data_IF_475671718599
#
_entry.id   IF_475671718599
#
_cell.length_a   1.000
_cell.length_b   1.000
_cell.length_c   1.000
_cell.angle_alpha   90.00
_cell.angle_beta   90.00
_cell.angle_gamma   90.00
#
_symmetry.space_group_name_H-M   'P 1'
#
loop_
_entity.id
_entity.type
_entity.pdbx_description
1 polymer ?
#
# COMPACT_ATOMS: atom_id res chain seq x y z
N UNK A 1 -10.16 20.57 12.97
CA UNK A 1 -9.17 20.26 13.71
C UNK A 1 -7.75 20.67 13.01
N UNK A 2 -6.62 20.54 13.92
CA UNK A 2 -5.08 20.99 13.22
C UNK A 2 -4.58 19.19 13.00
N UNK A 3 -4.74 19.73 11.41
CA UNK A 3 -3.71 18.62 10.94
C UNK A 3 -2.36 18.54 11.89
N UNK A 4 -2.01 17.05 12.40
CA UNK A 4 -0.67 16.99 13.26
C UNK A 4 0.14 15.74 12.32
N UNK A 5 -0.10 15.29 11.14
CA UNK A 5 0.39 13.91 10.72
C UNK A 5 -0.32 13.94 9.11
N UNK A 6 0.33 13.39 8.38
CA UNK A 6 0.13 12.96 7.01
C UNK A 6 0.29 11.42 6.28
N UNK A 7 -0.42 10.63 5.79
CA UNK A 7 0.10 10.09 5.11
C UNK A 7 -0.65 10.29 3.50
N UNK A 8 0.58 10.13 2.45
CA UNK A 8 0.11 10.19 1.23
C UNK A 8 0.74 9.38 0.16
N UNK A 9 -0.51 9.48 -0.65
CA UNK A 9 0.11 7.82 -1.56
C UNK A 9 1.26 8.34 -2.80
N UNK A 10 1.58 7.68 -3.59
CA UNK A 10 2.71 7.90 -4.60
C UNK A 10 1.77 8.06 -5.71
N UNK A 11 1.54 7.13 -6.24
CA UNK A 11 1.42 7.17 -8.17
C UNK A 11 0.19 7.93 -8.26
N UNK A 12 0.63 8.75 -8.92
CA UNK A 12 -0.93 9.34 -9.05
C UNK A 12 -1.10 10.96 -8.32
N UNK A 13 0.04 10.84 -7.60
CA UNK A 13 -0.44 11.89 -6.14
C UNK A 13 1.01 12.70 -6.13
N UNK A 14 2.08 11.71 -5.71
CA UNK A 14 3.63 12.38 -5.85
C UNK A 14 4.13 12.47 -7.22
N UNK A 15 4.32 11.21 -7.41
CA UNK A 15 4.88 10.78 -9.05
C UNK A 15 3.95 10.81 -10.21
N UNK A 16 4.15 10.63 -11.23
CA UNK A 16 3.95 10.19 -12.48
C UNK A 16 4.78 8.59 -12.88
N UNK A 17 4.84 7.78 -12.41
CA UNK A 17 6.10 6.87 -13.00
C UNK A 17 7.18 7.48 -12.34
N UNK A 18 7.72 7.52 -12.91
CA UNK A 18 9.36 8.28 -12.26
C UNK A 18 9.98 9.70 -12.46
N UNK A 19 8.33 10.19 -13.14
CA UNK A 19 8.17 11.78 -13.18
C UNK A 19 7.82 12.38 -12.31
N UNK A 20 7.77 13.37 -11.39
CA UNK A 20 7.58 14.04 -10.24
C UNK A 20 6.01 14.91 -10.77
N UNK A 21 4.81 14.69 -10.07
CA UNK A 21 3.66 15.98 -9.75
C UNK A 21 4.14 16.84 -10.01
N UNK A 22 3.75 18.20 -10.94
CA UNK A 22 4.64 19.51 -10.48
C UNK A 22 4.10 19.88 -9.26
N UNK A 23 4.76 20.58 -8.36
CA UNK A 23 4.74 20.89 -7.42
C UNK A 23 4.93 20.41 -5.80
N UNK A 24 4.93 18.57 -6.41
CA UNK A 24 5.82 17.77 -5.30
C UNK A 24 6.68 17.87 -4.59
N UNK A 25 7.45 18.87 -5.30
CA UNK A 25 8.82 19.04 -4.21
C UNK A 25 8.69 20.00 -3.34
N UNK A 26 7.72 21.27 -3.62
CA UNK A 26 7.41 22.40 -2.94
C UNK A 26 6.38 22.07 -1.44
N UNK A 27 5.41 20.76 -2.09
CA UNK A 27 4.66 20.42 -1.12
C UNK A 27 5.42 19.54 -0.25
N UNK A 28 6.32 18.79 -0.42
CA UNK A 28 6.93 17.96 0.10
C UNK A 28 8.08 18.71 1.19
N UNK A 29 8.31 19.68 1.05
CA UNK A 29 9.22 20.61 1.54
C UNK A 29 8.46 21.27 2.72
N UNK A 30 6.92 21.99 2.06
CA UNK A 30 6.12 22.57 3.46
C UNK A 30 6.13 21.90 4.77
N UNK A 31 5.78 20.31 4.26
CA UNK A 31 5.62 19.16 5.51
C UNK A 31 7.40 19.18 5.96
N UNK A 32 8.04 19.39 5.61
CA UNK A 32 9.73 18.88 6.44
C UNK A 32 9.98 20.47 6.82
N UNK A 33 9.71 21.49 6.13
CA UNK A 33 9.97 22.64 7.24
C UNK A 33 8.95 22.68 8.23
N UNK A 34 7.57 22.18 8.04
CA UNK A 34 6.72 22.25 9.49
C UNK A 34 7.29 20.91 10.40
N UNK A 35 8.08 20.29 10.48
CA UNK A 35 7.69 18.84 10.89
C UNK A 35 6.91 17.94 10.96
N UNK A 36 6.39 18.08 9.91
CA UNK A 36 5.05 17.31 10.16
C UNK A 36 5.44 15.56 9.83
N UNK A 37 5.03 14.65 10.89
CA UNK A 37 4.74 13.53 10.33
C UNK A 37 4.29 13.05 9.49
N UNK A 38 5.40 12.34 8.62
CA UNK A 38 4.76 11.69 7.23
C UNK A 38 4.71 9.98 6.57
N UNK A 39 4.24 9.83 6.17
CA UNK A 39 4.24 8.96 5.91
C UNK A 39 4.16 8.78 4.44
N UNK A 40 4.57 8.25 3.09
CA UNK A 40 4.52 7.83 1.68
C UNK A 40 4.27 6.45 1.77
N UNK A 41 2.73 6.21 1.48
CA UNK A 41 2.26 4.56 1.86
C UNK A 41 2.13 4.61 0.09
N UNK A 42 2.62 3.22 -0.32
CA UNK A 42 1.92 2.44 -1.44
C UNK A 42 1.86 1.39 -1.42
N UNK A 43 0.52 0.91 -2.46
CA UNK A 43 -0.09 -0.45 -2.19
C UNK A 43 1.36 -1.38 -3.17
N UNK A 44 2.07 -1.29 -4.01
CA UNK A 44 3.46 -2.11 -5.01
C UNK A 44 4.40 -2.70 -3.64
N UNK A 45 4.38 -3.88 -3.49
CA UNK A 45 5.25 -4.37 -3.02
C UNK A 45 6.35 -4.59 -3.54
N UNK A 46 7.36 -4.24 -4.02
CA UNK A 46 8.35 -5.32 -5.42
C UNK A 46 9.22 -3.90 -4.88
N UNK A 47 9.44 -2.73 -4.47
CA UNK A 47 10.39 -2.20 -3.74
C UNK A 47 10.61 -1.83 -2.57
N UNK A 48 11.99 -1.72 -1.88
CA UNK A 48 12.08 -1.44 -0.84
C UNK A 48 12.13 0.33 -0.66
N UNK A 49 11.80 0.30 0.98
CA UNK A 49 12.28 1.57 1.29
C UNK A 49 13.34 2.91 0.27
N UNK A 50 14.54 2.03 0.58
CA UNK A 50 15.55 2.64 -0.29
C UNK A 50 15.44 2.88 -1.80
N UNK A 51 14.87 1.51 -2.29
CA UNK A 51 14.60 1.76 -3.60
C UNK A 51 13.56 2.89 -4.04
N UNK A 52 12.76 3.07 -3.24
CA UNK A 52 11.60 4.10 -3.41
C UNK A 52 12.35 5.36 -3.38
N UNK A 53 13.31 5.96 -2.28
CA UNK A 53 13.86 6.96 -1.62
C UNK A 53 14.89 7.43 -2.96
N UNK A 54 15.45 6.11 -3.60
CA UNK A 54 16.09 6.62 -4.67
C UNK A 54 15.55 6.61 -5.94
N UNK A 55 14.25 6.39 -5.97
CA UNK A 55 13.84 6.52 -7.43
C UNK A 55 13.09 8.30 -7.19
N UNK A 56 12.73 8.55 -5.83
CA UNK A 56 12.15 9.90 -5.58
C UNK A 56 13.68 10.66 -5.91
N UNK A 57 14.56 10.53 -5.24
CA UNK A 57 15.56 11.29 -5.35
C UNK A 57 16.13 11.68 -7.16
N UNK A 58 16.27 10.60 -7.94
CA UNK A 58 16.25 10.43 -9.02
C UNK A 58 15.28 11.65 -9.94
N UNK A 59 13.95 11.31 -9.33
CA UNK A 59 13.20 12.32 -9.86
C UNK A 59 13.33 13.79 -9.47
N UNK A 60 14.42 14.24 -8.47
CA UNK A 60 14.40 15.61 -7.59
C UNK A 60 13.54 16.00 -6.34
N UNK A 61 12.84 14.61 -6.19
CA UNK A 61 12.46 14.71 -4.56
C UNK A 61 13.36 14.23 -3.54
N UNK A 62 13.96 14.59 -2.66
CA UNK A 62 14.61 14.60 -1.21
C UNK A 62 13.58 14.05 -0.35
N UNK A 63 13.72 12.92 -0.21
CA UNK A 63 12.66 12.05 1.59
C UNK A 63 13.72 11.14 1.96
N UNK A 64 13.84 10.87 3.35
CA UNK A 64 14.51 9.98 3.69
C UNK A 64 14.25 8.43 3.47
N UNK A 65 14.51 7.31 3.64
CA UNK A 65 13.94 5.99 3.08
C UNK A 65 12.68 5.81 4.41
N UNK A 66 12.54 6.24 5.45
CA UNK A 66 12.11 5.86 6.90
C UNK A 66 10.77 6.83 6.29
N UNK A 67 10.56 7.48 5.64
CA UNK A 67 8.84 7.91 5.31
C UNK A 67 8.12 6.71 4.90
N UNK A 68 9.21 6.08 3.73
CA UNK A 68 8.02 4.46 2.82
C UNK A 68 7.69 3.85 4.23
N UNK A 69 5.95 3.47 3.50
CA UNK A 69 5.22 2.23 3.75
C UNK A 69 5.09 1.68 2.91
N UNK A 70 5.06 0.33 2.65
CA UNK A 70 4.61 -0.23 1.10
C UNK A 70 4.03 -1.60 1.92
N UNK A 71 3.09 -1.98 0.67
CA UNK A 71 2.21 -3.05 1.13
C UNK A 71 2.88 -4.11 1.73
N UNK A 72 4.29 -4.03 1.10
CA UNK A 72 4.68 -5.46 1.63
C UNK A 72 5.63 -5.47 3.38
N UNK A 73 5.70 -3.73 3.77
CA UNK A 73 6.36 -3.86 5.56
C UNK A 73 4.91 -3.92 6.07
N UNK A 74 3.70 -3.19 5.27
CA UNK A 74 2.93 -3.32 6.04
C UNK A 74 2.26 -5.10 6.39
N UNK A 75 2.54 -6.02 5.38
CA UNK A 75 2.27 -7.44 5.45
C UNK A 75 3.05 -8.31 6.56
N UNK A 76 4.32 -7.68 7.00
CA UNK A 76 5.13 -8.46 7.66
C UNK A 76 5.06 -7.89 8.50
N UNK A 77 4.50 -6.47 9.15
CA UNK A 77 3.89 -5.88 10.35
C UNK A 77 2.64 -6.33 11.14
N UNK A 78 2.14 -7.17 9.87
CA UNK A 78 0.62 -7.74 10.07
C UNK A 78 1.15 -8.64 11.04
N UNK A 79 1.43 -9.80 9.91
CA UNK A 79 1.94 -11.07 10.26
C UNK A 79 3.26 -11.13 11.71
N UNK A 80 4.12 -10.17 12.63
CA UNK A 80 4.95 -9.64 13.53
C UNK A 80 3.74 -10.13 14.72
N UNK A 81 2.48 -9.97 14.18
CA UNK A 81 1.55 -10.16 16.03
C UNK A 81 0.79 -11.69 15.64
N UNK A 82 0.95 -12.20 14.51
CA UNK A 82 0.11 -13.27 14.28
C UNK A 82 1.38 -14.73 15.43
N UNK A 83 0.33 -15.90 15.69
CA UNK A 83 1.08 -17.28 15.33
C UNK A 83 1.56 -17.40 14.60
N UNK A 84 2.41 -18.43 14.40
CA UNK A 84 2.78 -19.11 13.73
C UNK A 84 4.35 -18.60 12.93
N UNK A 85 5.11 -19.20 11.98
CA UNK A 85 6.25 -18.11 11.42
C UNK A 85 6.79 -18.95 10.34
N UNK A 86 5.90 -20.00 9.97
CA UNK A 86 6.16 -20.66 8.29
C UNK A 86 5.07 -20.53 7.31
N UNK A 87 5.77 -19.60 5.94
CA UNK A 87 4.57 -19.12 5.01
C UNK A 87 5.60 -19.96 3.72
N UNK A 88 4.17 -20.29 3.08
CA UNK A 88 4.71 -20.13 1.57
C UNK A 88 4.31 -19.08 1.10
N UNK A 89 5.41 -18.51 0.49
CA UNK A 89 5.49 -16.93 -0.31
C UNK A 89 5.24 -17.13 -1.64
N UNK A 90 4.43 -16.30 -2.32
CA UNK A 90 4.32 -16.13 -3.95
C UNK A 90 5.16 -14.55 -4.23
N UNK A 91 6.27 -14.61 -4.33
CA UNK A 91 6.37 -13.27 -4.42
C UNK A 91 7.94 -12.90 -4.34
N UNK A 92 8.61 -11.73 -4.79
CA UNK A 92 10.15 -11.63 -4.33
C UNK A 92 10.37 -10.56 -3.99
N UNK A 93 11.86 -10.12 -4.07
CA UNK A 93 12.35 -8.66 -3.45
C UNK A 93 11.97 -8.41 -1.95
N UNK A 94 11.51 -7.05 -2.23
CA UNK A 94 11.24 -6.58 -0.68
C UNK A 94 10.27 -7.03 0.15
N UNK A 95 9.36 -7.84 -0.44
CA UNK A 95 8.38 -8.65 0.38
C UNK A 95 9.03 -10.15 1.01
N UNK A 96 9.79 -10.66 0.13
CA UNK A 96 10.92 -11.38 0.95
C UNK A 96 11.95 -10.71 1.88
N UNK A 97 12.80 -10.17 1.56
CA UNK A 97 13.08 -9.54 2.72
C UNK A 97 12.53 -8.85 3.77
N UNK A 98 11.31 -8.21 4.17
CA UNK A 98 10.40 -7.47 4.94
C UNK A 98 10.36 -9.13 6.21
N UNK A 99 9.75 -10.23 4.92
CA UNK A 99 9.32 -11.54 5.90
C UNK A 99 10.12 -11.94 6.53
N UNK A 100 11.94 -12.37 6.05
CA UNK A 100 12.99 -12.78 6.42
C UNK A 100 13.10 -11.42 7.94
N UNK A 101 13.06 -10.57 7.92
CA UNK A 101 13.19 -9.52 8.59
C UNK A 101 12.43 -9.91 10.19
N UNK A 102 10.59 -9.95 9.85
CA UNK A 102 10.21 -10.53 10.70
C UNK A 102 10.15 -12.01 11.47
N UNK A 103 11.31 -12.72 10.96
CA UNK A 103 11.58 -13.76 11.56
C UNK A 103 10.78 -15.06 11.17
N UNK A 104 10.43 -14.87 10.13
CA UNK A 104 9.81 -15.91 9.06
C UNK A 104 10.64 -17.11 8.60
N UNK A 105 10.02 -17.94 8.57
CA UNK A 105 10.64 -19.11 7.63
C UNK A 105 9.95 -19.77 6.10
N UNK A 106 10.54 -19.42 5.20
CA UNK A 106 9.81 -19.31 3.79
C UNK A 106 10.35 -21.10 3.22
N UNK A 107 8.99 -21.58 3.19
CA UNK A 107 8.97 -23.07 3.19
C UNK A 107 7.89 -23.60 2.21
N UNK A 108 7.62 -24.61 1.21
CA UNK A 108 6.47 -25.05 0.94
C UNK A 108 6.46 -26.68 2.43
N UNK A 109 7.28 -26.68 3.33
CA UNK A 109 6.78 -27.60 4.32
C UNK A 109 5.95 -27.01 5.27
N UNK A 110 4.74 -27.64 5.18
CA UNK A 110 3.72 -27.76 6.48
C UNK A 110 3.33 -25.67 6.85
N UNK A 111 3.64 -24.83 5.71
CA UNK A 111 3.18 -23.50 6.01
C UNK A 111 2.06 -23.19 7.02
N UNK A 112 2.35 -22.02 7.87
CA UNK A 112 0.99 -21.67 8.62
C UNK A 112 0.49 -20.93 7.94
N UNK A 113 1.35 -20.04 6.82
CA UNK A 113 0.30 -18.82 5.89
C UNK A 113 0.72 -19.33 4.53
N UNK A 114 -0.50 -18.87 3.68
CA UNK A 114 0.09 -18.54 2.05
C UNK A 114 0.31 -17.37 2.03
N UNK A 115 1.26 -16.43 1.18
CA UNK A 115 1.24 -14.93 1.32
C UNK A 115 1.25 -14.75 0.08
N UNK A 116 0.69 -14.02 -0.92
CA UNK A 116 1.02 -13.81 -2.09
C UNK A 116 1.04 -12.01 -2.35
N UNK A 117 2.23 -11.87 -2.94
CA UNK A 117 2.49 -10.27 -3.34
C UNK A 117 2.60 -10.48 -4.86
N UNK A 118 3.42 -10.12 -5.31
CA UNK A 118 3.81 -9.66 -6.78
C UNK A 118 5.31 -10.71 -7.06
N UNK A 119 5.42 -10.89 -8.37
CA UNK A 119 6.43 -11.82 -9.16
C UNK A 119 6.27 -12.78 -10.38
N UNK A 120 7.28 -12.00 -11.47
CA UNK A 120 7.04 -12.07 -12.49
C UNK A 120 6.97 -13.96 -13.31
N UNK A 121 7.55 -14.57 -11.89
CA UNK A 121 8.13 -15.71 -12.36
C UNK A 121 6.52 -17.27 -12.12
N UNK A 122 5.63 -16.35 -11.57
CA UNK A 122 4.28 -16.43 -11.75
C UNK A 122 4.33 -17.82 -12.29
N UNK A 123 3.29 -19.26 -12.07
CA UNK A 123 3.66 -20.09 -12.92
C UNK A 123 2.08 -21.36 -12.22
N UNK A 124 2.08 -22.52 -13.00
CA UNK A 124 1.59 -23.28 -12.43
C UNK A 124 1.80 -23.77 -11.21
N UNK A 125 2.68 -24.12 -10.85
CA UNK A 125 3.41 -24.97 -9.84
C UNK A 125 2.72 -24.14 -8.33
N UNK A 126 3.05 -23.17 -8.65
CA UNK A 126 2.89 -21.48 -7.38
C UNK A 126 1.58 -21.61 -7.58
N UNK A 127 0.53 -21.84 -8.05
CA UNK A 127 -0.95 -21.64 -7.86
C UNK A 127 -1.05 -22.79 -7.36
N UNK A 128 -0.51 -24.33 -7.77
CA UNK A 128 -0.89 -25.27 -6.97
C UNK A 128 -0.52 -25.80 -5.82
N UNK A 129 0.85 -25.27 -5.54
CA UNK A 129 0.94 -25.34 -3.97
C UNK A 129 0.22 -24.32 -3.01
N UNK A 130 -0.13 -23.11 -3.84
CA UNK A 130 -0.49 -22.22 -2.97
C UNK A 130 -2.09 -22.71 -2.58
N UNK A 131 -2.88 -23.15 -3.56
CA UNK A 131 -3.94 -23.92 -3.46
C UNK A 131 -4.10 -24.88 -2.49
N UNK A 132 -3.44 -25.72 -2.48
CA UNK A 132 -3.55 -27.15 -1.89
C UNK A 132 -3.43 -26.54 -0.58
N UNK A 133 -2.06 -25.30 -0.12
CA UNK A 133 -2.05 -25.28 1.04
C UNK A 133 -3.00 -24.29 2.39
N UNK A 134 -3.67 -23.29 0.89
CA UNK A 134 -4.81 -22.88 1.52
C UNK A 134 -6.32 -23.64 1.55
N UNK A 135 -6.07 -24.74 0.95
CA UNK A 135 -7.34 -25.73 1.23
C UNK A 135 -7.32 -26.34 2.64
N UNK A 136 -5.83 -26.80 3.02
CA UNK A 136 -5.69 -27.63 4.07
C UNK A 136 -5.08 -26.59 5.43
N UNK A 137 -5.73 -25.12 5.47
CA UNK A 137 -5.75 -24.87 6.50
C UNK A 137 -5.05 -23.34 6.81
N UNK A 138 -3.95 -23.52 5.97
CA UNK A 138 -3.07 -22.49 5.94
C UNK A 138 -3.79 -21.00 5.59
N UNK A 139 -3.25 -19.59 6.50
CA UNK A 139 -4.22 -18.61 6.93
C UNK A 139 -3.53 -18.13 5.36
N UNK A 140 -4.86 -17.40 4.68
CA UNK A 140 -4.06 -16.91 3.22
C UNK A 140 -3.94 -15.31 3.30
N UNK A 141 -3.01 -14.79 2.92
CA UNK A 141 -3.17 -13.62 2.89
C UNK A 141 -2.10 -12.94 1.51
N UNK A 142 -2.66 -11.64 1.06
CA UNK A 142 -2.56 -10.78 0.01
C UNK A 142 -2.07 -9.48 0.39
N UNK A 143 -0.84 -8.75 -0.20
CA UNK A 143 -0.32 -7.69 -0.16
C UNK A 143 -1.67 -6.46 -0.09
N UNK A 144 -1.84 -6.89 -1.78
CA UNK A 144 -2.75 -5.55 -1.85
C UNK A 144 -3.94 -6.25 -3.11
N UNK A 145 -5.19 -5.44 -3.15
CA UNK A 145 -6.19 -6.19 -4.34
C UNK A 145 -5.84 -5.65 -5.93
N UNK A 146 -5.15 -5.23 -5.93
CA UNK A 146 -4.60 -4.37 -6.97
C UNK A 146 -4.42 -5.61 -7.99
N UNK A 147 -5.69 -5.39 -9.39
CA UNK A 147 -5.57 -6.76 -10.16
C UNK A 147 -4.01 -6.88 -11.03
N UNK A 148 -3.93 -5.11 -11.45
CA UNK A 148 -2.77 -5.20 -12.61
C UNK A 148 -1.97 -3.54 -12.18
N UNK A 149 -0.95 -3.75 -12.50
CA UNK A 149 -0.07 -2.26 -12.16
C UNK A 149 0.09 -1.71 -14.07
N UNK A 150 1.00 -0.75 -13.76
CA UNK A 150 1.13 -0.11 -15.22
C UNK A 150 0.96 -1.00 -16.73
N UNK A 151 0.46 -0.90 -17.83
CA UNK A 151 -0.04 -1.10 -19.41
C UNK A 151 -0.06 -2.93 -19.17
N UNK A 152 -1.33 -2.68 -17.97
CA UNK A 152 -1.77 -4.36 -17.93
C UNK A 152 -1.03 -5.55 -17.07
N UNK A 153 0.42 -5.14 -16.94
CA UNK A 153 1.42 -6.13 -15.99
C UNK A 153 0.56 -7.07 -14.89
N UNK A 154 -0.14 -8.15 -14.70
CA UNK A 154 -0.35 -8.75 -13.36
C UNK A 154 -0.20 -8.51 -11.94
N UNK A 155 -1.57 -7.81 -11.48
CA UNK A 155 -0.66 -7.50 -9.92
C UNK A 155 -0.98 -8.59 -8.96
N UNK A 156 -0.83 -8.38 -7.45
CA UNK A 156 -1.27 -9.07 -6.72
C UNK A 156 -2.25 -10.05 -6.91
N UNK A 157 -3.74 -9.41 -6.84
CA UNK A 157 -4.77 -9.52 -7.15
C UNK A 157 -5.00 -10.58 -7.71
N UNK A 158 -4.39 -10.34 -9.57
CA UNK A 158 -4.65 -11.01 -10.46
C UNK A 158 -3.72 -12.54 -10.15
N UNK A 159 -2.59 -12.62 -9.59
CA UNK A 159 -1.99 -13.62 -8.81
C UNK A 159 -2.79 -14.59 -7.77
N UNK A 160 -3.92 -14.07 -7.27
CA UNK A 160 -4.51 -14.34 -5.91
C UNK A 160 -5.84 -14.64 -7.12
N UNK A 161 -6.45 -14.80 -7.90
CA UNK A 161 -7.43 -15.01 -8.60
C UNK A 161 -7.64 -16.37 -8.98
N UNK A 162 -6.73 -17.02 -9.47
CA UNK A 162 -6.88 -18.67 -9.70
C UNK A 162 -6.46 -19.28 -8.54
N UNK A 163 -6.37 -18.90 -7.28
CA UNK A 163 -6.15 -19.89 -6.32
C UNK A 163 -7.22 -19.80 -5.14
N UNK A 164 -7.95 -18.22 -4.78
CA UNK A 164 -9.36 -18.03 -5.00
C UNK A 164 -10.34 -18.96 -5.65
N UNK A 165 -10.22 -19.11 -7.15
CA UNK A 165 -10.83 -20.08 -7.72
C UNK A 165 -11.19 -21.47 -7.31
N UNK A 166 -9.54 -21.96 -7.11
CA UNK A 166 -9.44 -23.29 -6.91
C UNK A 166 -9.95 -23.49 -5.61
N UNK A 167 -9.43 -22.93 -4.52
CA UNK A 167 -9.59 -22.95 -3.14
C UNK A 167 -10.79 -22.87 -2.26
N UNK A 168 -11.83 -21.75 -3.66
CA UNK A 168 -13.05 -21.29 -2.70
C UNK A 168 -12.78 -20.36 -1.61
N UNK A 169 -11.45 -19.97 -1.35
CA UNK A 169 -11.19 -19.42 -0.18
C UNK A 169 -10.54 -17.37 -0.98
N UNK A 170 -11.18 -16.75 0.17
CA UNK A 170 -10.44 -15.30 -0.29
C UNK A 170 -9.37 -14.88 0.42
N UNK A 171 -8.47 -14.35 0.06
CA UNK A 171 -7.34 -13.58 1.13
C UNK A 171 -7.33 -12.59 2.00
N UNK A 172 -7.07 -12.90 2.94
CA UNK A 172 -6.69 -10.80 3.67
C UNK A 172 -6.03 -10.20 3.14
N UNK A 173 -6.62 -9.75 1.93
CA UNK A 173 -5.52 -7.97 1.83
C UNK A 173 -5.34 -7.17 2.60
N UNK A 174 -3.77 -6.70 2.50
CA UNK A 174 -3.26 -5.87 4.01
C UNK A 174 -3.31 -4.55 3.28
N UNK A 175 -3.18 -4.37 2.06
CA UNK A 175 -3.08 -3.21 1.36
C UNK A 175 -4.40 -1.95 0.88
N UNK A 176 -4.62 -1.12 0.40
CA UNK A 176 -6.05 -0.62 0.81
C UNK A 176 -6.63 -1.26 -0.33
N UNK A 177 -7.82 -1.20 -0.35
CA UNK A 177 -8.70 0.16 0.50
C UNK A 177 -8.40 -0.72 2.19
N UNK A 178 -7.96 -1.50 2.39
CA UNK A 178 -8.45 -2.40 3.60
C UNK A 178 -7.70 -1.42 4.34
N UNK A 179 -8.51 -0.33 6.16
CA UNK A 179 -8.49 0.03 7.15
C UNK A 179 -7.27 -0.21 7.57
N UNK A 180 -6.76 -0.99 7.54
CA UNK A 180 -5.83 -1.88 8.33
C UNK A 180 -4.37 -1.55 8.09
N UNK A 181 -4.18 -0.98 6.85
CA UNK A 181 -2.50 -0.58 6.28
C UNK A 181 -2.43 0.95 7.03
N UNK A 182 -3.87 1.61 6.99
CA UNK A 182 -4.31 3.01 7.69
C UNK A 182 -3.45 2.48 9.11
N UNK A 183 -4.36 2.35 9.85
CA UNK A 183 -4.08 1.92 11.20
C UNK A 183 -2.29 1.42 11.40
N UNK A 184 -1.33 1.19 10.37
CA UNK A 184 -0.26 0.28 10.36
C UNK A 184 0.44 1.43 10.33
N UNK A 185 0.38 2.57 9.23
CA UNK A 185 1.36 3.91 8.94
C UNK A 185 0.87 4.90 10.28
N UNK A 186 -0.57 4.54 10.70
CA UNK A 186 -0.58 5.78 12.30
C UNK A 186 0.08 5.49 13.15
N UNK A 187 0.62 3.46 13.43
CA UNK A 187 1.16 3.28 14.51
C UNK A 187 2.35 3.69 14.19
N UNK A 188 3.07 3.56 12.70
CA UNK A 188 4.45 3.91 12.55
C UNK A 188 5.01 5.31 12.74
N UNK A 189 3.77 6.02 12.76
CA UNK A 189 4.02 7.63 13.50
C UNK A 189 3.88 7.83 14.27
N UNK A 190 3.12 7.10 15.09
CA UNK A 190 2.94 7.00 16.65
C UNK A 190 1.80 8.14 16.68
N UNK A 191 0.99 8.61 15.72
CA UNK A 191 -0.49 9.37 15.73
C UNK A 191 -1.90 9.10 15.49
N UNK A 192 -2.64 9.42 15.66
CA UNK A 192 -4.07 9.26 15.83
C UNK A 192 -4.92 9.76 14.78
N UNK A 193 -5.92 9.06 14.14
CA UNK A 193 -7.00 9.41 13.04
C UNK A 193 -7.31 10.66 13.03
N UNK A 194 -7.98 11.39 14.08
CA UNK A 194 -8.59 12.59 13.97
C UNK A 194 -7.60 13.79 13.97
N UNK A 195 -6.47 13.30 14.07
CA UNK A 195 -5.27 14.87 13.75
C UNK A 195 -4.39 14.52 12.10
N UNK A 196 -4.90 13.27 11.69
CA UNK A 196 -4.03 12.47 10.21
C UNK A 196 -5.27 13.23 9.45
N UNK A 197 -4.12 13.30 7.89
CA UNK A 197 -4.99 13.69 6.82
C UNK A 197 -4.11 12.43 5.70
N UNK A 198 -5.20 11.28 4.71
CA UNK A 198 -4.69 10.88 4.05
C UNK A 198 -4.93 11.82 2.42
N UNK A 199 -4.12 11.83 2.01
CA UNK A 199 -4.44 12.34 0.89
C UNK A 199 -3.84 11.64 -0.32
N UNK A 200 -4.89 11.05 -1.43
CA UNK A 200 -4.91 9.99 -2.49
C UNK A 200 -5.03 10.70 -3.97
N UNK A 201 -5.47 9.82 -4.71
CA UNK A 201 -5.64 10.04 -5.94
C UNK A 201 -6.93 9.34 -6.51
N UNK A 202 -7.41 7.78 -5.87
CA UNK A 202 -8.51 7.10 -6.16
C UNK A 202 -9.27 6.82 -4.92
N UNK A 203 -10.72 7.03 -5.52
CA UNK A 203 -11.99 7.32 -4.77
C UNK A 203 -11.70 5.97 -3.79
N UNK A 204 -11.55 4.61 -4.45
CA UNK A 204 -12.45 3.05 -3.91
C UNK A 204 -10.58 2.22 -3.24
N UNK A 205 -9.63 2.71 -3.26
CA UNK A 205 -8.68 2.73 -2.08
C UNK A 205 -8.15 3.61 -1.56
N UNK A 206 -7.43 4.80 -1.94
CA UNK A 206 -6.74 5.91 -0.88
C UNK A 206 -8.14 6.29 0.30
N UNK A 207 -8.87 6.93 -0.07
CA UNK A 207 -9.89 8.24 0.36
C UNK A 207 -11.21 7.04 0.70
N UNK A 208 -11.44 5.58 0.38
CA UNK A 208 -12.57 4.61 1.16
C UNK A 208 -11.72 4.28 2.32
N UNK A 209 -10.40 3.93 2.53
CA UNK A 209 -9.24 3.42 3.63
C UNK A 209 -9.04 4.86 4.78
N UNK A 210 -9.01 5.81 3.99
CA UNK A 210 -8.69 7.04 4.94
C UNK A 210 -10.18 7.34 5.93
N UNK A 211 -11.20 7.20 5.34
CA UNK A 211 -12.46 7.41 5.50
C UNK A 211 -12.89 6.07 6.74
N UNK A 212 -12.88 4.83 6.63
CA UNK A 212 -13.07 3.80 7.27
C UNK A 212 -12.02 3.89 8.62
N UNK A 213 -10.63 4.38 8.45
CA UNK A 213 -9.94 4.51 9.54
C UNK A 213 -10.30 5.56 9.87
N UNK A 214 -11.11 6.50 10.18
CA UNK A 214 -11.59 7.99 10.37
C UNK A 214 -10.76 9.00 10.38
N UNK A 215 -9.68 8.71 8.81
CA UNK A 215 -9.28 9.95 9.15
C UNK A 215 -10.24 11.58 8.47
N UNK A 216 -9.35 12.47 8.29
CA UNK A 216 -9.76 13.43 7.04
C UNK A 216 -9.12 13.12 5.89
N UNK A 217 -9.41 12.97 4.49
CA UNK A 217 -9.40 12.95 3.33
C UNK A 217 -9.37 13.50 2.35
N UNK A 218 -8.17 13.52 1.62
CA UNK A 218 -7.81 14.54 0.28
C UNK A 218 -7.65 14.18 -1.09
N UNK A 219 -8.75 14.35 -1.93
CA UNK A 219 -8.67 13.70 -3.16
C UNK A 219 -7.76 15.00 -3.98
N UNK A 220 -7.18 14.35 -4.88
CA UNK A 220 -6.28 14.93 -5.76
C UNK A 220 -6.61 14.66 -7.19
N UNK A 221 -6.56 15.39 -8.24
CA UNK A 221 -7.30 14.85 -9.41
C UNK A 221 -6.01 15.20 -10.46
N UNK A 222 -5.02 14.49 -9.76
CA UNK A 222 -3.47 14.34 -11.04
C UNK A 222 -4.06 13.12 -11.57
N UNK A 223 -4.20 11.87 -10.91
CA UNK A 223 -4.73 10.45 -11.08
C UNK A 223 -5.50 9.83 -11.59
N UNK A 224 -5.99 8.67 -11.21
CA UNK A 224 -6.72 8.08 -11.46
C UNK A 224 -8.56 8.36 -11.10
N UNK A 225 -9.29 8.59 -10.18
CA UNK A 225 -10.28 9.83 -10.02
C UNK A 225 -10.99 10.69 -10.37
N UNK A 226 -11.97 11.40 -11.34
CA UNK A 226 -12.38 12.30 -11.62
C UNK A 226 -13.33 12.90 -11.00
N UNK A 227 -13.54 14.29 -10.66
CA UNK A 227 -14.65 15.04 -9.98
C UNK A 227 -15.85 13.98 -10.41
N UNK A 228 -16.00 14.00 -11.21
CA UNK A 228 -17.85 13.40 -11.84
C UNK A 228 -17.88 11.89 -11.05
N UNK A 229 -16.55 11.42 -10.55
CA UNK A 229 -16.51 9.85 -9.91
C UNK A 229 -16.95 10.31 -8.49
N UNK A 230 -17.09 11.50 -7.69
CA UNK A 230 -16.91 11.92 -6.21
C UNK A 230 -18.81 11.75 -6.26
N UNK A 231 -19.80 12.06 -7.79
CA UNK A 231 -20.72 12.26 -7.30
C UNK A 231 -21.76 10.71 -7.39
N UNK A 232 -21.26 9.85 -7.70
CA UNK A 232 -21.62 8.59 -7.16
C UNK A 232 -20.99 8.05 -6.23
N UNK A 233 -20.34 8.40 -5.53
CA UNK A 233 -19.89 7.70 -4.15
C UNK A 233 -20.74 7.63 -3.32
N UNK A 234 -20.86 7.04 -2.12
CA UNK A 234 -21.36 6.74 -0.76
C UNK A 234 -20.93 7.30 0.02
N UNK A 235 -19.64 8.08 0.04
CA UNK A 235 -18.80 9.09 0.66
C UNK A 235 -18.06 9.97 -0.31
N UNK A 236 -17.86 11.11 0.36
CA UNK A 236 -17.06 11.91 -0.31
C UNK A 236 -16.09 12.81 0.68
N UNK A 237 -14.79 12.79 -0.20
CA UNK A 237 -13.46 13.36 0.21
C UNK A 237 -13.47 14.48 1.36
N UNK A 238 -13.16 14.84 1.88
CA UNK A 238 -13.22 16.23 2.92
C UNK A 238 -12.58 17.23 2.20
N UNK A 239 -11.59 16.95 1.12
CA UNK A 239 -11.45 18.03 0.31
C UNK A 239 -10.99 17.40 -0.89
N UNK A 240 -11.03 18.72 -2.11
CA UNK A 240 -10.79 18.10 -3.75
C UNK A 240 -9.44 19.02 -4.18
N UNK A 241 -8.71 18.51 -4.48
CA UNK A 241 -8.01 19.75 -5.75
C UNK A 241 -7.38 19.32 -6.69
N UNK A 242 -6.73 19.98 -7.47
CA UNK A 242 -6.16 19.09 -8.96
C UNK A 242 -4.89 18.60 -8.51
N UNK A 243 -4.14 19.24 -7.34
CA UNK A 243 -2.90 18.36 -7.28
C UNK A 243 -2.03 18.71 -5.72
N UNK A 244 -1.33 18.44 -5.52
CA UNK A 244 -0.73 18.72 -4.05
C UNK A 244 0.01 19.85 -4.31
N UNK A 245 -0.19 20.66 -5.25
CA UNK A 245 0.77 22.25 -5.69
C UNK A 245 -0.17 22.46 -5.27
N UNK A 246 -1.80 22.61 -5.02
CA UNK A 246 -2.62 23.42 -4.35
C UNK A 246 -3.22 23.49 -2.92
N UNK A 247 -3.01 22.43 -2.35
CA UNK A 247 -3.11 21.90 -1.26
C UNK A 247 -2.65 22.95 -0.08
N UNK A 248 -3.51 23.94 0.72
CA UNK A 248 -3.29 24.93 1.73
C UNK A 248 -3.72 24.42 2.95
N UNK A 249 -4.15 23.53 3.55
CA UNK A 249 -4.64 23.09 4.59
C UNK A 249 -3.40 22.39 5.39
N UNK A 250 -2.68 22.11 4.93
CA UNK A 250 -1.27 22.28 6.18
C UNK A 250 -0.30 23.08 6.08
#
# INVERSE_FOLDING_TARGET
>A
MTIKSIICDIDGVLMHDNTPVPGADKFLARIQEKDIPLVILTNYPSQTAQDLANRFAAAGLDVPESVFYTSAMATADFLKRQEGKKAYVIGEGALIHELYKAGFTITDINPDFVIVGETRSYNWEMIHKASYFVVNGARFIATNPDTHGRGFYPACGALCAPIELISGRKPFYVGKPSPWIIRAALNKMQAHSESTVIIGDNLNTDILAGFQAGLETVLVLSGVSTLNDVDNMPFRPNYIYPSVADIDII
#
